data_IF_650569742932
#
_entry.id   IF_650569742932
#
_cell.length_a   1.000
_cell.length_b   1.000
_cell.length_c   1.000
_cell.angle_alpha   90.00
_cell.angle_beta   90.00
_cell.angle_gamma   90.00
#
_symmetry.space_group_name_H-M   'P 1'
#
loop_
_entity.id
_entity.type
_entity.pdbx_description
1 polymer ?
#
# COMPACT_ATOMS: atom_id res chain seq x y z
N UNK A 1 -2.24 -12.66 -11.32
CA UNK A 1 -3.66 -13.24 -11.95
C UNK A 1 -2.85 -12.93 -13.13
N UNK A 2 -3.64 -14.31 -14.01
CA UNK A 2 -4.03 -14.73 -15.87
C UNK A 2 -5.23 -14.04 -15.82
N UNK A 3 -5.86 -13.99 -17.54
CA UNK A 3 -6.59 -13.47 -18.00
C UNK A 3 -6.61 -14.49 -19.67
N UNK A 4 -7.53 -14.54 -19.84
CA UNK A 4 -7.47 -15.11 -20.91
C UNK A 4 -8.85 -15.13 -21.57
N UNK A 5 -9.05 -15.19 -23.30
CA UNK A 5 -10.77 -15.31 -23.64
C UNK A 5 -11.49 -16.57 -23.32
N UNK A 6 -12.74 -17.02 -23.07
CA UNK A 6 -13.67 -18.12 -23.04
C UNK A 6 -14.60 -18.07 -23.64
N UNK A 7 -15.38 -18.15 -24.60
CA UNK A 7 -16.48 -18.36 -24.78
C UNK A 7 -17.09 -16.79 -25.48
N UNK A 8 -18.00 -15.90 -24.86
CA UNK A 8 -18.16 -14.68 -25.05
C UNK A 8 -17.43 -13.53 -23.66
N UNK A 9 -16.36 -13.89 -23.66
CA UNK A 9 -16.17 -13.53 -22.09
C UNK A 9 -14.79 -13.34 -22.12
N UNK A 10 -13.95 -12.63 -21.00
CA UNK A 10 -12.51 -11.93 -20.33
C UNK A 10 -12.71 -12.87 -19.24
N UNK A 11 -11.86 -14.05 -18.76
CA UNK A 11 -11.70 -14.98 -17.70
C UNK A 11 -10.45 -14.12 -16.68
N UNK A 12 -10.72 -13.71 -15.77
CA UNK A 12 -9.65 -13.47 -15.37
C UNK A 12 -9.47 -13.82 -13.65
N UNK A 13 -8.17 -14.73 -13.36
CA UNK A 13 -8.27 -15.82 -12.34
C UNK A 13 -6.92 -15.16 -11.81
N UNK A 14 -7.78 -15.43 -10.40
CA UNK A 14 -6.87 -14.96 -9.49
C UNK A 14 -5.98 -16.00 -8.73
N UNK A 15 -4.46 -15.43 -8.40
CA UNK A 15 -4.29 -16.83 -7.13
C UNK A 15 -5.11 -17.62 -6.13
N UNK A 16 -4.82 -18.65 -5.33
CA UNK A 16 -5.63 -19.09 -4.25
C UNK A 16 -5.53 -18.05 -2.85
N UNK A 17 -5.02 -16.87 -2.84
CA UNK A 17 -4.21 -15.79 -2.07
C UNK A 17 -5.36 -14.74 -1.82
N UNK A 18 -5.65 -14.85 -0.13
CA UNK A 18 -6.58 -13.74 0.66
C UNK A 18 -6.24 -12.23 -0.72
N UNK A 19 -4.92 -11.74 -0.71
CA UNK A 19 -4.89 -10.88 -1.51
C UNK A 19 -4.97 -10.41 -2.85
N UNK A 20 -5.26 -11.74 -3.79
CA UNK A 20 -5.34 -11.82 -5.51
C UNK A 20 -6.87 -11.92 -5.13
N UNK A 21 -7.65 -12.57 -4.10
CA UNK A 21 -9.13 -12.40 -4.37
C UNK A 21 -9.90 -11.36 -3.54
N UNK A 22 -9.06 -10.89 -2.73
CA UNK A 22 -9.33 -9.25 -3.10
C UNK A 22 -9.21 -8.24 -3.98
N UNK A 23 -8.14 -8.40 -4.94
CA UNK A 23 -7.45 -7.88 -5.91
C UNK A 23 -8.57 -8.19 -6.78
N UNK A 24 -9.28 -9.12 -7.17
CA UNK A 24 -10.46 -9.84 -7.84
C UNK A 24 -11.44 -9.09 -7.80
N UNK A 25 -11.78 -8.79 -6.62
CA UNK A 25 -13.29 -8.10 -6.65
C UNK A 25 -12.89 -6.36 -6.70
N UNK A 26 -11.55 -6.12 -6.70
CA UNK A 26 -11.50 -4.76 -6.72
C UNK A 26 -11.26 -4.00 -8.39
N UNK A 27 -10.66 -5.45 -9.04
CA UNK A 27 -10.88 -5.16 -10.21
C UNK A 27 -12.73 -5.52 -11.16
N UNK A 28 -13.64 -6.39 -10.67
CA UNK A 28 -14.79 -6.07 -11.00
C UNK A 28 -15.29 -5.12 -10.56
N UNK A 29 -15.55 -4.27 -9.80
CA UNK A 29 -15.85 -2.84 -9.34
C UNK A 29 -15.34 -1.63 -9.98
N UNK A 30 -13.94 -1.98 -10.53
CA UNK A 30 -13.57 -0.63 -11.55
C UNK A 30 -14.07 -0.93 -12.54
N UNK A 31 -14.20 -2.40 -13.45
CA UNK A 31 -14.77 -2.53 -14.63
C UNK A 31 -16.19 -2.45 -14.49
N UNK A 32 -17.05 -2.61 -13.36
CA UNK A 32 -18.42 -2.27 -13.66
C UNK A 32 -18.78 -1.30 -13.30
N UNK A 33 -17.98 -0.19 -13.12
CA UNK A 33 -18.59 1.61 -12.40
C UNK A 33 -17.82 1.86 -13.79
N UNK A 34 -16.60 1.98 -13.94
CA UNK A 34 -16.20 3.03 -14.79
C UNK A 34 -15.92 2.10 -16.35
N UNK A 35 -16.24 0.90 -16.72
CA UNK A 35 -16.37 0.30 -17.82
C UNK A 35 -18.08 -0.18 -18.35
N UNK A 36 -18.59 0.19 -17.64
CA UNK A 36 -19.97 -0.40 -17.50
C UNK A 36 -20.34 -1.88 -17.98
N UNK A 37 -19.55 -2.43 -18.16
CA UNK A 37 -19.09 -3.69 -18.78
C UNK A 37 -20.10 -5.37 -17.43
N UNK A 38 -20.73 -6.04 -17.82
CA UNK A 38 -21.54 -7.17 -17.12
C UNK A 38 -20.93 -8.11 -17.01
N UNK A 39 -20.34 -8.20 -15.72
CA UNK A 39 -19.43 -9.00 -14.62
C UNK A 39 -19.96 -9.66 -13.81
N UNK A 40 -19.08 -11.25 -13.47
CA UNK A 40 -19.73 -12.06 -12.42
C UNK A 40 -18.26 -12.85 -11.79
N UNK A 41 -18.63 -12.68 -11.00
CA UNK A 41 -17.64 -13.59 -10.08
C UNK A 41 -18.15 -14.91 -9.55
N UNK A 42 -16.99 -16.22 -10.05
CA UNK A 42 -17.22 -17.62 -9.16
C UNK A 42 -16.27 -18.74 -9.29
N UNK A 43 -15.93 -18.03 -8.18
CA UNK A 43 -14.71 -18.77 -7.37
C UNK A 43 -13.73 -17.93 -7.52
N UNK A 44 -12.55 -18.29 -8.17
CA UNK A 44 -11.20 -17.71 -8.14
C UNK A 44 -11.19 -16.72 -9.39
N UNK A 45 -12.37 -16.84 -10.22
CA UNK A 45 -12.36 -16.56 -11.36
C UNK A 45 -13.66 -15.19 -11.50
N UNK A 46 -13.00 -14.04 -12.31
CA UNK A 46 -13.90 -13.06 -12.90
C UNK A 46 -14.27 -13.38 -13.95
N UNK A 47 -15.43 -13.15 -14.69
CA UNK A 47 -16.28 -12.98 -15.79
C UNK A 47 -16.73 -11.63 -16.26
N UNK A 48 -15.94 -11.09 -17.63
CA UNK A 48 -16.16 -10.04 -17.80
C UNK A 48 -17.07 -10.52 -19.10
N UNK A 49 -18.45 -10.12 -19.81
CA UNK A 49 -19.04 -10.34 -21.27
C UNK A 49 -18.50 -9.35 -21.86
N UNK A 50 -18.22 -9.76 -23.39
CA UNK A 50 -17.85 -9.54 -24.92
C UNK A 50 -18.59 -9.45 -25.34
N UNK A 51 -19.40 -8.43 -26.20
CA UNK A 51 -20.33 -9.41 -26.67
C UNK A 51 -20.12 -9.54 -28.07
N UNK A 52 -18.81 -8.64 -28.59
CA UNK A 52 -18.13 -8.72 -30.30
C UNK A 52 -17.12 -10.08 -30.00
N UNK A 53 -16.58 -10.41 -29.09
CA UNK A 53 -15.92 -11.85 -28.66
C UNK A 53 -14.45 -10.93 -28.78
N UNK A 54 -13.91 -11.78 -29.85
CA UNK A 54 -12.07 -11.53 -30.06
C UNK A 54 -11.40 -10.38 -29.80
N UNK A 55 -12.42 -9.29 -31.36
CA UNK A 55 -12.18 -8.31 -31.05
C UNK A 55 -12.29 -7.03 -29.62
N UNK A 56 -13.59 -7.46 -29.07
CA UNK A 56 -13.70 -6.92 -27.94
C UNK A 56 -12.89 -6.95 -26.51
N UNK A 57 -12.11 -8.47 -26.92
CA UNK A 57 -11.47 -8.82 -25.83
C UNK A 57 -9.99 -8.85 -26.18
N UNK A 58 -9.27 -8.22 -26.90
CA UNK A 58 -8.00 -7.56 -27.43
C UNK A 58 -8.10 -5.93 -26.79
N UNK A 59 -9.09 -5.17 -27.05
CA UNK A 59 -9.29 -3.90 -26.59
C UNK A 59 -9.55 -3.51 -25.00
N UNK A 60 -10.34 -4.69 -24.68
CA UNK A 60 -10.63 -4.99 -23.26
C UNK A 60 -8.98 -5.29 -22.61
N UNK A 61 -8.27 -6.53 -22.44
CA UNK A 61 -7.43 -6.76 -22.12
C UNK A 61 -6.13 -5.18 -22.45
N UNK A 62 -5.98 -4.35 -23.51
CA UNK A 62 -5.39 -3.21 -23.31
C UNK A 62 -5.48 -2.26 -23.01
N UNK A 63 -7.17 -1.88 -22.73
CA UNK A 63 -7.42 -0.40 -22.18
C UNK A 63 -7.68 -0.68 -21.22
N UNK A 64 -8.45 -1.30 -20.76
CA UNK A 64 -9.57 -1.46 -18.99
C UNK A 64 -9.12 -2.17 -18.47
N UNK A 65 -8.36 -3.84 -18.58
CA UNK A 65 -8.43 -4.18 -17.37
C UNK A 65 -6.94 -4.19 -16.97
N UNK A 66 -5.58 -3.17 -17.71
CA UNK A 66 -4.38 -3.14 -17.36
C UNK A 66 -5.02 -1.85 -16.61
N UNK A 67 -5.56 -0.66 -16.44
CA UNK A 67 -6.26 0.37 -15.81
C UNK A 67 -6.87 -0.19 -14.24
N UNK A 68 -7.82 -1.03 -14.54
CA UNK A 68 -8.89 -1.87 -13.67
C UNK A 68 -7.15 -2.67 -12.59
N UNK A 69 -6.69 -2.86 -13.03
CA UNK A 69 -5.57 -3.82 -12.64
C UNK A 69 -4.54 -2.88 -11.79
N UNK A 70 -4.10 -1.65 -12.39
CA UNK A 70 -3.10 -0.86 -11.31
C UNK A 70 -4.02 -0.79 -10.45
N UNK A 71 -5.03 0.16 -10.15
CA UNK A 71 -6.07 0.48 -9.39
C UNK A 71 -7.01 -0.14 -8.25
N UNK A 72 -6.60 -1.95 -8.46
CA UNK A 72 -6.76 -2.87 -7.64
C UNK A 72 -5.99 -3.24 -6.97
N UNK A 73 -4.31 -2.87 -7.36
CA UNK A 73 -2.79 -2.91 -7.26
C UNK A 73 -2.48 -2.18 -6.04
N UNK A 74 -3.05 -1.14 -6.61
CA UNK A 74 -2.29 0.05 -5.40
C UNK A 74 -3.83 -0.01 -3.91
N UNK A 75 -4.96 -0.06 -4.20
CA UNK A 75 -5.92 -0.58 -3.01
C UNK A 75 -5.35 -1.89 -2.25
N UNK A 76 -5.49 -3.03 -2.55
CA UNK A 76 -5.13 -3.93 -2.34
C UNK A 76 -3.31 -3.70 -1.49
N UNK A 77 -2.20 -2.95 -2.25
CA UNK A 77 -1.03 -2.66 -1.11
C UNK A 77 -1.97 -2.17 0.18
N UNK A 78 -3.08 -0.67 0.17
CA UNK A 78 -3.07 -0.13 1.37
C UNK A 78 -3.29 -0.77 1.69
N UNK A 79 -4.84 -1.60 1.55
CA UNK A 79 -5.29 -2.83 2.53
C UNK A 79 -4.13 -3.89 3.20
N UNK A 80 -3.23 -4.24 2.21
CA UNK A 80 -2.44 -5.32 2.70
C UNK A 80 -1.36 -5.11 3.06
N UNK A 81 -0.79 -3.57 3.13
CA UNK A 81 0.39 -3.06 3.59
C UNK A 81 0.82 -3.38 4.92
N UNK A 82 1.30 -4.73 5.22
CA UNK A 82 2.26 -5.43 6.47
C UNK A 82 2.76 -3.38 7.61
N UNK A 83 2.68 -2.03 6.88
CA UNK A 83 3.58 -1.16 7.17
C UNK A 83 2.61 0.04 6.54
N UNK A 84 1.93 0.78 7.85
CA UNK A 84 1.78 2.01 7.93
C UNK A 84 3.35 2.53 8.74
N UNK A 85 4.26 3.23 7.80
CA UNK A 85 5.40 3.48 7.95
C UNK A 85 4.93 5.05 8.30
N UNK A 86 5.12 4.95 9.93
CA UNK A 86 5.24 6.35 10.29
C UNK A 86 6.82 6.86 10.40
N UNK A 87 6.45 8.42 9.53
CA UNK A 87 7.89 9.71 9.97
C UNK A 87 8.11 9.55 10.80
N UNK A 88 8.52 9.30 12.13
CA UNK A 88 8.82 10.00 13.19
C UNK A 88 10.12 10.91 13.21
N UNK A 89 10.61 11.83 14.42
CA UNK A 89 11.47 12.34 14.39
C UNK A 89 12.20 12.50 15.93
N UNK A 90 13.17 11.69 16.06
CA UNK A 90 13.96 11.06 16.82
C UNK A 90 14.80 11.99 17.80
N UNK A 91 14.93 12.64 19.23
CA UNK A 91 16.35 13.01 19.53
C UNK A 91 17.50 12.03 20.09
N UNK A 92 18.87 12.08 19.60
CA UNK A 92 19.61 11.37 19.95
C UNK A 92 20.62 12.05 20.72
N UNK A 93 21.23 11.42 22.03
CA UNK A 93 22.46 11.60 22.72
C UNK A 93 23.30 10.91 22.92
N UNK A 94 24.88 11.26 22.61
CA UNK A 94 25.92 10.39 23.11
C UNK A 94 26.24 9.94 24.44
N UNK A 95 25.72 8.86 24.82
CA UNK A 95 26.40 9.21 26.20
C UNK A 95 27.33 7.79 26.47
N UNK A 96 28.02 7.14 25.66
CA UNK A 96 29.15 6.25 25.64
C UNK A 96 29.67 6.30 24.32
N UNK A 97 30.75 7.63 24.51
CA UNK A 97 32.14 7.63 23.58
C UNK A 97 31.53 7.28 22.35
N UNK A 98 30.57 7.43 21.43
CA UNK A 98 30.24 7.08 20.08
C UNK A 98 28.86 6.71 19.68
N UNK A 99 28.15 6.35 21.14
CA UNK A 99 26.94 5.66 20.96
C UNK A 99 25.70 6.51 21.26
N UNK A 100 24.39 6.35 20.07
CA UNK A 100 23.79 7.30 20.34
C UNK A 100 22.50 6.70 20.80
N UNK A 101 21.87 7.27 21.68
CA UNK A 101 20.90 6.59 22.34
C UNK A 101 19.28 7.45 22.16
N UNK A 102 18.37 7.14 21.88
CA UNK A 102 17.43 8.09 21.84
C UNK A 102 16.56 8.07 23.06
N UNK A 103 16.51 9.46 23.44
CA UNK A 103 16.16 10.09 24.22
C UNK A 103 14.63 10.86 24.56
N UNK A 104 13.95 11.10 22.75
CA UNK A 104 13.38 11.80 22.84
C UNK A 104 12.37 11.25 21.60
N UNK A 105 11.02 11.62 20.98
CA UNK A 105 10.68 11.31 19.88
C UNK A 105 9.23 11.95 19.75
N UNK A 106 9.18 12.80 18.26
CA UNK A 106 8.43 13.69 17.98
C UNK A 106 8.15 13.33 16.70
N UNK A 107 6.57 13.57 16.51
CA UNK A 107 5.77 13.68 15.11
C UNK A 107 6.11 14.61 14.15
N UNK A 108 6.69 16.19 14.85
CA UNK A 108 6.86 16.88 13.84
C UNK A 108 8.45 17.15 13.95
N UNK A 109 9.06 18.25 13.23
CA UNK A 109 10.60 18.36 13.12
C UNK A 109 10.99 19.54 14.17
N UNK A 110 9.59 20.91 14.44
CA UNK A 110 9.81 21.33 15.37
C UNK A 110 9.34 21.07 16.70
N UNK A 111 8.79 20.15 17.05
CA UNK A 111 8.33 19.52 18.22
C UNK A 111 9.57 18.38 18.82
N UNK A 112 10.36 17.95 17.52
CA UNK A 112 11.51 17.07 18.11
C UNK A 112 12.49 18.43 18.42
N UNK A 113 12.86 19.56 17.37
CA UNK A 113 14.03 20.63 17.81
C UNK A 113 13.49 21.08 19.60
N UNK A 114 12.54 21.35 19.38
CA UNK A 114 12.16 21.74 21.05
C UNK A 114 12.35 21.21 22.13
N UNK A 115 12.19 19.73 21.92
CA UNK A 115 12.86 18.54 22.76
C UNK A 115 14.44 18.44 22.30
N UNK A 116 15.15 18.94 21.56
CA UNK A 116 16.44 18.93 21.64
C UNK A 116 17.27 20.49 22.52
N UNK A 117 16.43 20.99 22.17
CA UNK A 117 16.90 22.41 22.95
C UNK A 117 16.79 22.59 24.85
N UNK A 118 15.60 21.80 24.91
CA UNK A 118 15.04 21.61 26.45
C UNK A 118 16.29 20.11 27.17
N UNK A 119 16.48 19.86 26.13
CA UNK A 119 17.88 18.83 26.82
C UNK A 119 19.59 18.53 26.38
N UNK A 120 19.85 20.23 25.47
CA UNK A 120 20.91 20.72 25.62
C UNK A 120 21.14 21.30 26.49
N UNK A 121 19.96 22.22 27.34
CA UNK A 121 19.72 22.84 28.47
C UNK A 121 20.56 22.08 29.66
N UNK A 122 19.87 20.64 29.60
CA UNK A 122 19.62 20.20 30.75
C UNK A 122 21.16 19.46 30.92
N UNK A 123 21.72 18.70 29.87
CA UNK A 123 23.12 17.83 29.58
C UNK A 123 24.06 18.72 28.75
N UNK A 124 24.81 19.85 29.77
CA UNK A 124 25.81 20.31 29.41
C UNK A 124 27.20 19.70 28.84
N UNK A 125 27.27 20.01 27.94
CA UNK A 125 28.62 19.32 27.03
C UNK A 125 28.52 18.03 26.63
N UNK A 126 27.26 17.32 26.70
CA UNK A 126 26.43 16.00 26.08
C UNK A 126 26.18 16.28 24.11
N UNK A 127 26.89 16.07 23.11
CA UNK A 127 26.15 15.67 21.63
C UNK A 127 24.81 15.45 21.72
N UNK A 128 23.95 16.61 21.64
CA UNK A 128 22.73 16.04 21.11
C UNK A 128 22.10 16.51 19.57
N UNK A 129 21.64 15.60 19.06
CA UNK A 129 21.09 15.89 17.44
C UNK A 129 19.44 14.92 17.39
N UNK A 130 18.62 16.07 16.35
CA UNK A 130 17.82 15.26 16.00
C UNK A 130 17.63 14.56 14.41
N UNK A 131 17.09 13.33 14.00
CA UNK A 131 17.22 12.53 12.75
C UNK A 131 16.03 11.91 12.76
N UNK A 132 15.85 11.95 11.56
CA UNK A 132 14.34 11.28 10.87
C UNK A 132 14.46 9.69 11.21
N UNK A 133 13.34 8.99 11.71
CA UNK A 133 13.56 7.75 11.83
C UNK A 133 12.11 7.12 10.84
N UNK A 134 12.37 6.73 10.61
CA UNK A 134 10.76 5.05 10.31
C UNK A 134 10.46 4.69 10.77
N UNK A 135 9.05 4.42 11.21
CA UNK A 135 8.69 3.32 12.77
C UNK A 135 7.84 2.56 11.72
N UNK A 136 7.59 1.51 11.87
CA UNK A 136 6.55 0.13 11.58
C UNK A 136 5.76 0.32 12.43
N UNK A 137 4.38 0.76 12.30
CA UNK A 137 3.38 0.74 13.20
C UNK A 137 2.89 -0.72 12.96
N UNK A 138 3.14 -1.19 14.23
CA UNK A 138 2.56 -2.71 14.30
C UNK A 138 0.83 -2.38 13.96
N UNK A 139 0.69 -3.43 12.82
CA UNK A 139 -0.65 -3.72 12.88
C UNK A 139 -1.10 -4.14 14.18
N UNK A 140 -2.00 -3.78 14.68
CA UNK A 140 -3.23 -4.22 15.44
C UNK A 140 -3.76 -4.93 15.24
N UNK A 141 -3.62 -6.36 15.56
CA UNK A 141 -4.34 -7.20 14.98
C UNK A 141 -6.07 -6.82 15.70
N UNK A 142 -6.90 -6.59 15.04
CA UNK A 142 -8.01 -6.16 15.36
C UNK A 142 -8.72 -8.07 14.80
#
# INVERSE_FOLDING_TARGET
MKIKYVGDCAKITALKTEREMYMLGRIEDHIRVYTHKQTYIKGLNLYVKLPNGEYDYMEFKQEEYIKAKHKAQEETREKFSPRKRRIVWVVLQELNKGKWTEIGKADSRIDAVKQMEYWKKKSKDIPIMVKQKRIELESVSA
#
